data_IF_272902701991
#
_entry.id   IF_272902701991
#
_cell.length_a   1.000
_cell.length_b   1.000
_cell.length_c   1.000
_cell.angle_alpha   90.00
_cell.angle_beta   90.00
_cell.angle_gamma   90.00
#
_symmetry.space_group_name_H-M   'P 1'
#
loop_
_entity.id
_entity.type
_entity.pdbx_description
1 polymer ?
#
# COMPACT_ATOMS: atom_id res chain seq x y z
N UNK A 1 -35.69 -24.29 -28.53
CA UNK A 1 -36.29 -24.51 -27.08
C UNK A 1 -35.74 -23.63 -25.69
N UNK A 2 -35.77 -22.71 -26.09
CA UNK A 2 -35.16 -22.39 -24.32
C UNK A 2 -35.83 -20.36 -24.22
N UNK A 3 -36.59 -20.13 -24.69
CA UNK A 3 -37.37 -18.87 -24.49
C UNK A 3 -38.63 -19.23 -23.45
N UNK A 4 -39.33 -20.49 -23.24
CA UNK A 4 -40.59 -20.59 -22.49
C UNK A 4 -40.63 -19.90 -20.94
N UNK A 5 -38.65 -20.03 -20.33
CA UNK A 5 -39.10 -20.06 -18.66
C UNK A 5 -38.93 -18.91 -18.46
N UNK A 6 -38.45 -17.83 -19.32
CA UNK A 6 -38.20 -16.45 -18.23
C UNK A 6 -38.91 -15.50 -18.41
N UNK A 7 -40.59 -16.51 -18.84
CA UNK A 7 -41.97 -15.54 -18.84
C UNK A 7 -42.51 -15.29 -17.49
N UNK A 8 -41.64 -16.31 -16.38
CA UNK A 8 -42.78 -17.12 -15.20
C UNK A 8 -41.87 -15.82 -13.91
N UNK A 9 -41.00 -14.93 -13.96
CA UNK A 9 -40.74 -14.19 -12.95
C UNK A 9 -40.04 -12.53 -13.18
N UNK A 10 -41.61 -11.89 -13.39
CA UNK A 10 -41.65 -10.42 -13.68
C UNK A 10 -40.18 -9.85 -12.72
N UNK A 11 -40.21 -10.29 -11.90
CA UNK A 11 -39.39 -8.89 -11.17
C UNK A 11 -37.93 -9.38 -11.38
N UNK A 12 -36.98 -10.26 -12.64
CA UNK A 12 -36.00 -10.95 -13.11
C UNK A 12 -36.07 -9.24 -14.05
N UNK A 13 -37.22 -9.89 -15.28
CA UNK A 13 -37.25 -8.17 -16.05
C UNK A 13 -37.03 -6.91 -15.33
N UNK A 14 -37.27 -6.73 -14.52
CA UNK A 14 -37.27 -5.59 -13.93
C UNK A 14 -35.98 -5.18 -13.52
N UNK A 15 -35.11 -6.02 -13.14
CA UNK A 15 -33.83 -5.93 -12.71
C UNK A 15 -32.89 -5.61 -13.86
N UNK A 16 -33.03 -6.39 -15.08
CA UNK A 16 -32.53 -6.14 -16.40
C UNK A 16 -32.60 -5.01 -16.82
N UNK A 17 -33.75 -4.19 -16.77
CA UNK A 17 -34.05 -2.92 -17.59
C UNK A 17 -33.24 -1.98 -17.25
N UNK A 18 -32.74 -1.57 -15.96
CA UNK A 18 -31.90 -0.42 -15.21
C UNK A 18 -30.52 -0.48 -16.17
N UNK A 19 -30.01 -1.83 -15.80
CA UNK A 19 -28.89 -1.90 -16.02
C UNK A 19 -28.74 -2.23 -18.07
N UNK A 20 -29.49 -2.80 -18.78
CA UNK A 20 -29.62 -2.08 -20.11
C UNK A 20 -29.26 -0.51 -20.37
N UNK A 21 -30.29 -0.39 -19.87
CA UNK A 21 -30.46 1.42 -19.88
C UNK A 21 -29.12 1.76 -19.11
N UNK A 22 -28.39 1.65 -18.54
CA UNK A 22 -27.29 2.20 -18.03
C UNK A 22 -26.08 1.96 -19.28
N UNK A 23 -26.08 0.33 -19.65
CA UNK A 23 -24.96 0.35 -20.44
C UNK A 23 -25.23 1.21 -22.25
N UNK A 24 -26.60 1.41 -22.76
CA UNK A 24 -26.98 2.39 -23.80
C UNK A 24 -26.72 3.90 -23.06
N UNK A 25 -26.97 4.17 -21.90
CA UNK A 25 -26.78 5.38 -21.71
C UNK A 25 -24.76 5.98 -21.96
N UNK A 26 -23.94 4.73 -21.43
CA UNK A 26 -22.64 4.77 -21.32
C UNK A 26 -21.87 4.95 -22.65
N UNK A 27 -22.67 3.92 -23.54
CA UNK A 27 -22.47 3.80 -24.81
C UNK A 27 -22.65 5.26 -25.85
N UNK A 28 -23.51 5.69 -25.52
CA UNK A 28 -24.03 7.46 -26.19
C UNK A 28 -22.62 8.29 -25.89
N UNK A 29 -22.24 8.11 -24.54
CA UNK A 29 -21.67 9.02 -23.92
C UNK A 29 -19.90 8.92 -24.64
N UNK A 30 -19.91 7.78 -25.00
CA UNK A 30 -18.58 7.74 -25.11
C UNK A 30 -18.17 8.27 -26.88
N UNK A 31 -19.50 8.06 -27.78
CA UNK A 31 -19.32 8.42 -29.17
C UNK A 31 -19.07 9.97 -29.07
N UNK A 32 -18.88 11.05 -28.23
CA UNK A 32 -18.90 11.88 -28.19
C UNK A 32 -17.53 12.91 -27.82
N UNK A 33 -16.22 11.83 -27.96
CA UNK A 33 -14.99 12.96 -27.62
C UNK A 33 -14.20 13.33 -28.55
N UNK A 34 -14.07 14.47 -28.64
CA UNK A 34 -13.46 14.93 -29.84
C UNK A 34 -12.48 14.08 -30.24
N UNK A 35 -11.78 13.77 -31.26
CA UNK A 35 -10.27 13.37 -32.24
C UNK A 35 -9.43 14.71 -31.61
N UNK A 36 -8.55 14.03 -30.78
CA UNK A 36 -7.57 15.23 -30.79
C UNK A 36 -6.91 15.15 -32.12
N UNK A 37 -7.03 16.15 -33.05
CA UNK A 37 -6.33 15.97 -34.16
C UNK A 37 -4.75 16.48 -33.89
N UNK A 38 -3.82 15.46 -33.96
CA UNK A 38 -2.42 16.30 -33.72
C UNK A 38 -1.77 16.56 -34.88
N UNK A 39 -2.23 17.84 -35.17
CA UNK A 39 -1.92 18.71 -36.16
C UNK A 39 -0.08 18.55 -36.57
N UNK A 40 0.16 18.23 -37.74
CA UNK A 40 1.30 18.24 -38.59
C UNK A 40 1.33 19.90 -39.11
N UNK A 41 2.82 20.31 -38.22
CA UNK A 41 2.95 21.74 -38.70
C UNK A 41 4.24 21.85 -39.46
N UNK A 42 3.94 22.58 -40.48
CA UNK A 42 5.01 22.42 -41.55
C UNK A 42 6.22 23.32 -41.18
N UNK A 43 7.31 23.67 -41.38
CA UNK A 43 8.67 24.32 -41.52
C UNK A 43 8.17 25.67 -42.24
N UNK A 44 8.80 26.52 -41.48
CA UNK A 44 9.64 27.51 -42.17
C UNK A 44 11.13 27.45 -42.00
N UNK A 45 11.96 27.58 -42.98
CA UNK A 45 13.47 27.81 -43.44
C UNK A 45 13.40 29.32 -42.91
N UNK A 46 15.05 29.51 -42.21
CA UNK A 46 15.17 31.06 -42.77
C UNK A 46 16.16 31.83 -41.67
N UNK A 47 17.73 31.85 -41.73
CA UNK A 47 18.32 32.78 -41.14
C UNK A 47 18.38 33.14 -40.02
N UNK A 48 20.19 32.57 -39.09
CA UNK A 48 21.05 33.18 -39.12
C UNK A 48 20.71 34.32 -38.27
N UNK A 49 21.57 33.82 -36.54
CA UNK A 49 21.84 35.05 -35.87
C UNK A 49 22.64 34.18 -34.66
N UNK A 50 24.10 34.64 -34.94
CA UNK A 50 25.03 33.90 -34.01
C UNK A 50 24.27 33.72 -32.65
N UNK A 51 24.71 32.08 -32.02
CA UNK A 51 24.54 31.57 -31.08
C UNK A 51 25.74 30.94 -31.02
N UNK A 52 26.75 30.96 -29.66
CA UNK A 52 28.25 30.64 -29.31
C UNK A 52 28.04 29.24 -29.47
N UNK A 53 28.87 29.07 -29.78
CA UNK A 53 29.02 27.31 -29.18
C UNK A 53 29.76 27.21 -28.33
N UNK A 54 28.23 26.87 -27.54
CA UNK A 54 28.17 26.19 -26.19
C UNK A 54 28.27 24.53 -26.76
N UNK A 55 29.41 24.28 -27.31
CA UNK A 55 29.04 22.48 -27.47
C UNK A 55 29.08 22.53 -25.78
N UNK A 56 27.95 22.18 -25.53
CA UNK A 56 27.36 21.53 -23.98
C UNK A 56 28.37 20.38 -23.88
N UNK A 57 29.40 20.37 -23.47
CA UNK A 57 30.26 18.76 -23.06
C UNK A 57 29.70 18.40 -21.93
N UNK A 58 27.84 17.41 -22.39
CA UNK A 58 27.62 16.52 -21.20
C UNK A 58 28.39 15.56 -21.11
N UNK A 59 28.72 15.30 -19.70
CA UNK A 59 29.84 14.81 -19.11
C UNK A 59 28.84 13.19 -19.03
N UNK A 60 29.12 12.55 -19.08
CA UNK A 60 28.71 10.74 -19.08
C UNK A 60 28.07 10.95 -17.62
N UNK A 61 27.02 10.54 -17.18
CA UNK A 61 26.38 10.02 -16.51
C UNK A 61 27.11 9.67 -15.08
N UNK A 62 27.61 9.89 -14.66
CA UNK A 62 28.64 8.72 -13.25
C UNK A 62 27.86 8.41 -12.00
N UNK A 63 26.25 8.70 -12.15
CA UNK A 63 25.84 8.43 -10.94
C UNK A 63 24.34 7.21 -11.85
N UNK A 64 23.40 7.02 -10.53
CA UNK A 64 21.95 6.15 -10.61
C UNK A 64 21.38 6.67 -12.11
N UNK A 65 21.17 7.81 -11.76
CA UNK A 65 20.74 9.07 -12.83
C UNK A 65 21.62 10.32 -12.94
N UNK A 66 20.59 10.85 -13.84
CA UNK A 66 21.04 12.24 -14.12
C UNK A 66 19.76 13.42 -14.82
N UNK A 67 19.25 14.02 -14.43
CA UNK A 67 18.73 15.12 -14.95
C UNK A 67 19.61 16.05 -16.00
N UNK A 68 18.59 16.61 -17.25
CA UNK A 68 19.59 17.29 -17.95
C UNK A 68 20.43 19.24 -17.52
N UNK A 69 21.02 19.11 -18.05
CA UNK A 69 21.94 19.72 -17.11
C UNK A 69 23.90 19.93 -17.63
N UNK A 70 24.09 19.48 -16.70
CA UNK A 70 25.31 18.74 -16.03
C UNK A 70 26.01 17.62 -16.86
N UNK A 71 25.12 16.69 -17.26
CA UNK A 71 25.05 15.47 -17.93
C UNK A 71 24.36 14.96 -18.73
N UNK A 72 24.70 13.80 -19.34
CA UNK A 72 23.77 13.17 -20.27
C UNK A 72 22.79 12.55 -19.32
N UNK A 73 21.70 12.84 -20.01
CA UNK A 73 20.58 12.53 -19.00
C UNK A 73 20.01 10.86 -19.07
N UNK A 74 19.92 10.33 -17.94
CA UNK A 74 19.74 9.15 -17.52
C UNK A 74 19.02 8.51 -16.72
N UNK A 75 17.70 8.06 -17.38
CA UNK A 75 16.51 7.74 -16.64
C UNK A 75 16.66 6.65 -15.60
N UNK A 76 16.16 6.46 -14.51
CA UNK A 76 16.03 5.26 -13.41
C UNK A 76 14.85 4.08 -14.41
N UNK A 77 15.25 2.65 -14.20
CA UNK A 77 14.85 2.09 -14.80
C UNK A 77 12.98 1.93 -13.61
N UNK A 78 12.60 1.17 -14.23
CA UNK A 78 10.87 1.33 -13.59
C UNK A 78 10.02 2.70 -13.42
N UNK A 79 9.41 2.41 -12.45
CA UNK A 79 8.20 3.44 -11.48
C UNK A 79 9.26 4.73 -10.73
N UNK A 80 10.79 4.48 -10.44
CA UNK A 80 11.44 5.34 -9.72
C UNK A 80 11.85 6.69 -10.42
N UNK A 81 11.71 8.13 -9.38
CA UNK A 81 12.40 9.15 -9.60
C UNK A 81 13.96 9.30 -9.53
N UNK A 82 14.24 10.36 -10.60
CA UNK A 82 15.72 10.74 -10.04
C UNK A 82 15.53 11.74 -9.15
N UNK A 83 15.73 11.57 -7.68
CA UNK A 83 16.26 12.57 -6.39
C UNK A 83 17.60 12.97 -6.43
N UNK A 84 18.26 13.81 -6.32
CA UNK A 84 19.64 13.72 -5.77
C UNK A 84 20.98 12.78 -6.40
N UNK A 85 20.38 12.57 -8.03
CA UNK A 85 21.30 11.63 -8.87
C UNK A 85 21.26 10.03 -8.22
N UNK A 86 19.96 10.03 -7.40
CA UNK A 86 19.72 8.43 -7.32
C UNK A 86 18.36 8.63 -7.57
N UNK A 87 18.08 7.24 -8.04
CA UNK A 87 16.96 5.99 -8.21
C UNK A 87 15.95 5.84 -6.76
N UNK A 88 15.03 6.78 -6.78
CA UNK A 88 14.32 6.86 -5.24
C UNK A 88 12.66 6.24 -5.97
N UNK A 89 12.30 5.42 -5.16
CA UNK A 89 10.56 5.46 -5.00
C UNK A 89 10.17 6.66 -5.08
N UNK A 90 8.53 6.93 -5.96
CA UNK A 90 8.02 8.37 -5.77
C UNK A 90 7.39 8.42 -4.45
N UNK A 91 7.23 9.22 -3.56
CA UNK A 91 6.58 9.71 -2.58
C UNK A 91 4.58 9.11 -2.86
N UNK A 92 4.11 8.42 -1.65
CA UNK A 92 2.77 7.63 -1.46
C UNK A 92 2.18 8.85 -1.40
N UNK A 93 1.05 8.67 -2.74
CA UNK A 93 -0.02 9.71 -3.05
C UNK A 93 -1.06 9.65 -2.02
N UNK A 94 -1.37 8.40 -1.34
CA UNK A 94 -2.46 7.71 -0.39
C UNK A 94 -2.51 8.24 0.71
N UNK A 95 -3.26 7.71 1.17
CA UNK A 95 -3.55 7.43 2.80
C UNK A 95 -2.21 6.45 3.38
N UNK A 96 -2.35 5.36 2.75
CA UNK A 96 -1.14 4.49 3.05
C UNK A 96 -0.36 3.65 1.41
N UNK A 97 0.61 3.24 1.26
CA UNK A 97 1.38 2.27 0.68
C UNK A 97 2.20 1.34 1.34
N UNK A 98 1.23 -0.15 1.73
CA UNK A 98 1.70 -1.18 2.09
C UNK A 98 2.10 -1.91 0.69
N UNK A 99 3.44 -2.58 1.47
CA UNK A 99 4.11 -3.35 0.09
C UNK A 99 3.92 -4.44 -0.45
N UNK A 100 2.76 -5.33 0.05
CA UNK A 100 1.56 -5.90 -0.85
C UNK A 100 0.63 -4.94 -1.69
N UNK A 101 -0.47 -4.24 -0.67
CA UNK A 101 -1.17 -3.70 -1.68
C UNK A 101 -1.29 -2.68 -2.94
N UNK A 102 0.06 -1.90 -2.49
CA UNK A 102 0.24 -0.65 -3.55
C UNK A 102 1.71 -0.90 -4.58
N UNK A 103 1.60 -1.41 -5.25
CA UNK A 103 2.74 -1.28 -6.24
C UNK A 103 3.98 -0.59 -5.94
N UNK A 104 5.01 -1.54 -6.56
CA UNK A 104 6.61 -1.56 -6.54
C UNK A 104 7.22 -0.19 -7.18
N UNK A 105 6.45 1.03 -7.01
CA UNK A 105 6.48 2.22 -7.87
C UNK A 105 6.52 3.39 -6.60
N UNK A 106 5.53 3.34 -5.35
CA UNK A 106 6.09 4.27 -4.45
C UNK A 106 6.86 3.80 -2.81
N UNK A 107 7.21 4.69 -2.09
CA UNK A 107 7.72 4.62 -0.91
C UNK A 107 6.52 4.33 -0.09
N UNK A 108 7.18 3.45 0.89
CA UNK A 108 6.03 2.73 1.77
C UNK A 108 5.66 3.84 2.85
N UNK A 109 4.58 3.99 3.12
CA UNK A 109 3.72 4.41 4.00
C UNK A 109 2.56 3.44 4.85
N UNK A 110 2.82 4.15 6.10
CA UNK A 110 1.80 3.09 7.19
C UNK A 110 1.06 3.47 7.76
N UNK A 111 -0.10 3.20 8.31
CA UNK A 111 -1.19 3.44 9.15
C UNK A 111 -0.82 3.72 10.35
N UNK A 112 -1.44 5.03 10.71
CA UNK A 112 -1.26 5.09 12.04
C UNK A 112 -2.25 4.50 13.20
N UNK A 113 -1.72 3.83 14.29
CA UNK A 113 -2.34 2.90 15.61
C UNK A 113 -2.93 1.43 15.00
N UNK A 114 -4.27 1.59 14.76
CA UNK A 114 -5.14 0.18 14.62
C UNK A 114 -5.63 0.36 13.42
N UNK A 115 -5.45 0.87 12.21
CA UNK A 115 -5.88 1.10 10.89
C UNK A 115 -4.49 0.37 9.93
N UNK A 116 -5.00 -0.72 9.10
CA UNK A 116 -4.69 -1.32 8.73
C UNK A 116 -4.40 -1.00 7.24
N UNK A 117 -3.80 -0.63 6.07
CA UNK A 117 -3.60 -0.56 4.69
C UNK A 117 -4.79 -1.14 4.01
N UNK A 118 -5.73 -0.68 3.52
CA UNK A 118 -6.60 -1.79 2.33
C UNK A 118 -7.10 -1.33 1.54
N UNK A 119 -6.63 -1.50 -0.18
CA UNK A 119 -6.83 -0.60 -1.13
C UNK A 119 -6.49 1.07 -1.09
N UNK A 120 -5.16 1.32 -0.64
CA UNK A 120 -4.43 2.22 -0.59
C UNK A 120 -5.08 3.43 0.65
N UNK A 121 -6.22 3.07 1.33
CA UNK A 121 -6.87 3.67 2.56
C UNK A 121 -6.57 3.08 4.23
N UNK A 122 -6.11 4.25 4.60
CA UNK A 122 -6.36 3.68 6.23
C UNK A 122 -7.28 3.03 6.73
N UNK A 123 -8.10 1.98 6.97
CA UNK A 123 -9.41 1.31 6.85
C UNK A 123 -9.30 0.67 8.95
N UNK A 124 -9.84 0.97 9.25
CA UNK A 124 -10.30 0.34 10.49
C UNK A 124 -9.84 -0.94 11.01
N UNK A 125 -8.91 -1.38 11.40
CA UNK A 125 -8.72 -3.41 11.48
C UNK A 125 -9.84 -3.62 12.00
N UNK A 126 -10.34 -4.75 11.44
CA UNK A 126 -11.89 -5.46 11.78
C UNK A 126 -11.54 -5.91 13.18
N UNK A 127 -12.38 -5.86 14.31
CA UNK A 127 -12.39 -6.10 15.38
C UNK A 127 -12.82 -7.66 15.51
N UNK A 128 -12.21 -8.83 15.40
CA UNK A 128 -12.39 -10.18 15.40
C UNK A 128 -12.65 -11.27 16.91
N UNK A 129 -12.57 -10.15 17.59
CA UNK A 129 -12.08 -11.06 19.25
C UNK A 129 -12.37 -10.14 20.87
N UNK A 130 -12.59 -10.75 21.82
CA UNK A 130 -12.89 -10.54 22.87
C UNK A 130 -12.94 -9.32 23.48
N UNK A 131 -11.87 -8.90 23.03
CA UNK A 131 -11.60 -7.73 23.68
C UNK A 131 -12.00 -6.13 23.10
N UNK A 132 -12.31 -5.81 22.15
CA UNK A 132 -12.53 -4.47 21.40
C UNK A 132 -13.94 -4.18 21.39
N UNK A 133 -14.40 -3.09 21.70
CA UNK A 133 -15.90 -2.22 21.65
C UNK A 133 -16.01 -1.23 20.52
N UNK A 134 -16.63 -1.40 19.91
CA UNK A 134 -17.06 0.29 19.65
C UNK A 134 -16.66 -0.35 17.61
N UNK A 135 -17.27 0.93 17.38
CA UNK A 135 -17.15 1.14 15.33
C UNK A 135 -16.09 2.03 15.25
N UNK A 136 -15.08 2.61 16.13
CA UNK A 136 -14.18 3.25 16.06
C UNK A 136 -12.76 2.85 16.68
N UNK A 137 -13.31 1.05 17.55
CA UNK A 137 -12.17 0.78 17.55
C UNK A 137 -11.26 0.51 18.65
N UNK A 138 -11.65 1.02 19.66
CA UNK A 138 -10.74 0.92 20.83
C UNK A 138 -11.36 1.60 22.27
N UNK A 139 -12.59 0.81 22.63
CA UNK A 139 -12.60 0.94 24.05
C UNK A 139 -12.08 -0.73 24.58
N UNK A 140 -11.08 -1.03 25.05
CA UNK A 140 -10.73 -1.60 26.04
C UNK A 140 -11.35 -2.43 26.80
N UNK A 141 -12.20 -3.26 26.35
CA UNK A 141 -13.10 -4.70 27.13
C UNK A 141 -11.90 -4.95 28.27
N UNK A 142 -11.85 -4.75 29.38
CA UNK A 142 -11.03 -5.74 30.22
C UNK A 142 -11.51 -7.28 29.89
N UNK A 143 -9.76 -7.65 29.10
CA UNK A 143 -9.99 -8.80 29.58
C UNK A 143 -9.58 -9.66 30.85
N UNK A 144 -10.46 -11.25 30.90
CA UNK A 144 -9.85 -11.74 32.32
C UNK A 144 -8.99 -11.89 32.82
N UNK A 145 -9.09 -11.54 34.13
CA UNK A 145 -8.17 -11.85 34.77
C UNK A 145 -6.78 -10.58 34.61
N UNK A 146 -5.34 -11.36 34.48
CA UNK A 146 -4.16 -10.56 34.02
C UNK A 146 -3.93 -10.46 32.60
N UNK A 147 -5.29 -10.44 31.65
CA UNK A 147 -4.36 -10.45 30.68
C UNK A 147 -4.81 -9.06 30.06
N UNK A 148 -4.28 -8.99 29.09
CA UNK A 148 -3.86 -7.74 28.06
C UNK A 148 -4.26 -7.56 26.59
N UNK A 149 -5.31 -6.42 26.27
CA UNK A 149 -5.72 -6.58 24.90
C UNK A 149 -4.62 -6.21 23.74
N UNK A 150 -4.29 -7.06 23.26
CA UNK A 150 -2.90 -6.73 21.85
C UNK A 150 -3.83 -7.19 20.88
N UNK A 151 -4.30 -6.34 19.89
CA UNK A 151 -4.60 -6.19 18.46
C UNK A 151 -6.03 -6.99 18.66
N UNK A 152 -6.25 -6.68 19.74
CA UNK A 152 -8.23 -7.17 20.32
C UNK A 152 -7.74 -8.70 20.77
N UNK A 153 -7.26 -9.23 20.88
CA UNK A 153 -6.97 -10.50 21.37
C UNK A 153 -6.74 -10.40 23.00
N UNK A 154 -7.21 -11.30 23.61
CA UNK A 154 -6.62 -11.13 25.41
C UNK A 154 -5.75 -12.73 24.75
N UNK A 155 -4.75 -11.63 25.18
CA UNK A 155 -3.28 -12.44 25.27
C UNK A 155 -2.66 -12.41 26.67
N UNK A 156 -1.93 -12.95 27.57
CA UNK A 156 -1.01 -12.93 28.69
C UNK A 156 0.03 -11.90 28.07
N UNK A 157 0.68 -10.94 29.22
CA UNK A 157 1.02 -10.03 29.10
C UNK A 157 2.70 -10.69 28.94
N UNK A 158 3.58 -9.76 28.53
CA UNK A 158 4.73 -9.60 28.25
C UNK A 158 5.87 -10.09 29.39
N UNK A 159 6.46 -11.41 29.31
CA UNK A 159 7.65 -11.57 30.33
C UNK A 159 8.34 -10.47 30.76
N UNK A 160 7.76 -10.01 32.07
CA UNK A 160 8.67 -8.91 32.53
C UNK A 160 10.72 -8.57 32.67
N UNK A 161 10.65 -7.42 32.72
CA UNK A 161 12.08 -7.37 32.28
C UNK A 161 12.97 -8.00 33.20
N UNK A 162 12.44 -7.84 34.11
CA UNK A 162 13.22 -8.62 35.71
C UNK A 162 13.38 -10.30 35.78
N UNK A 163 12.41 -10.93 34.47
CA UNK A 163 12.63 -12.07 34.43
C UNK A 163 13.20 -12.39 33.08
N UNK A 164 14.57 -13.22 33.13
CA UNK A 164 15.88 -13.67 31.96
C UNK A 164 14.66 -14.05 30.92
N UNK A 165 13.96 -15.16 31.77
CA UNK A 165 12.36 -16.05 30.59
C UNK A 165 11.61 -16.48 31.30
N UNK A 166 10.75 -16.97 30.44
CA UNK A 166 9.21 -17.44 31.39
C UNK A 166 9.01 -18.20 30.51
N UNK A 167 8.79 -19.62 30.74
CA UNK A 167 8.28 -21.24 30.65
C UNK A 167 6.86 -20.68 29.66
N UNK A 168 7.05 -21.60 28.04
CA UNK A 168 5.46 -21.75 27.77
C UNK A 168 4.19 -22.02 28.11
N UNK A 169 4.65 -22.61 29.30
CA UNK A 169 3.59 -22.86 30.57
C UNK A 169 3.10 -21.74 31.54
N UNK A 170 3.81 -20.77 31.78
CA UNK A 170 3.32 -20.02 32.24
C UNK A 170 2.29 -19.70 32.57
N UNK A 171 1.60 -19.46 33.82
CA UNK A 171 0.28 -19.21 33.55
C UNK A 171 -0.21 -17.24 34.12
N UNK A 172 0.73 -16.46 33.96
CA UNK A 172 0.81 -15.05 34.49
C UNK A 172 1.05 -15.14 33.25
N UNK A 173 2.48 -15.46 32.38
CA UNK A 173 3.29 -14.42 31.29
C UNK A 173 3.70 -15.35 29.80
N UNK A 174 3.30 -14.43 28.95
CA UNK A 174 4.17 -14.94 27.53
C UNK A 174 5.56 -15.33 27.65
N UNK A 175 5.56 -16.79 26.87
CA UNK A 175 6.66 -17.31 26.72
C UNK A 175 8.11 -16.24 26.33
N UNK A 176 9.12 -16.29 26.99
CA UNK A 176 10.46 -15.38 26.49
C UNK A 176 11.13 -16.85 26.86
N UNK A 177 12.24 -16.88 25.67
CA UNK A 177 13.07 -17.98 25.48
C UNK A 177 14.37 -17.30 25.96
N UNK A 178 15.02 -18.68 25.84
CA UNK A 178 16.66 -18.16 26.33
C UNK A 178 17.53 -17.89 24.88
N UNK A 179 18.79 -17.38 25.37
CA UNK A 179 19.47 -17.57 23.95
C UNK A 179 20.50 -19.02 24.21
N UNK A 180 20.59 -19.12 23.32
CA UNK A 180 21.73 -20.34 22.87
C UNK A 180 20.52 -21.88 23.45
N UNK A 181 21.74 -22.89 23.79
CA UNK A 181 21.38 -23.65 24.13
C UNK A 181 20.41 -24.26 25.79
N UNK A 182 20.46 -22.82 26.47
CA UNK A 182 19.69 -22.65 27.84
C UNK A 182 18.49 -22.51 28.05
N UNK A 183 18.17 -23.81 29.04
CA UNK A 183 16.91 -23.59 29.49
C UNK A 183 16.30 -22.95 30.36
N UNK A 184 14.96 -22.58 30.59
CA UNK A 184 14.24 -21.44 31.38
C UNK A 184 13.84 -22.87 32.55
N UNK A 185 14.65 -22.08 33.56
CA UNK A 185 14.15 -23.23 34.78
C UNK A 185 14.23 -21.73 35.85
N UNK A 186 12.74 -21.45 36.72
CA UNK A 186 12.49 -20.69 37.53
C UNK A 186 12.54 -19.39 37.52
N UNK A 187 12.33 -18.84 35.91
CA UNK A 187 11.93 -17.40 35.28
C UNK A 187 13.97 -17.18 35.09
N UNK A 188 14.91 -17.89 34.97
CA UNK A 188 16.47 -17.76 34.82
C UNK A 188 16.73 -18.99 33.50
N UNK A 189 17.54 -18.30 32.95
CA UNK A 189 18.39 -18.90 31.69
C UNK A 189 19.57 -20.03 32.79
N UNK A 190 19.36 -21.17 32.48
CA UNK A 190 20.62 -21.97 32.59
C UNK A 190 21.01 -22.92 31.83
N UNK A 191 22.18 -23.34 31.82
CA UNK A 191 22.72 -24.59 31.30
C UNK A 191 22.06 -25.27 31.45
N UNK A 192 21.40 -26.28 30.32
CA UNK A 192 20.29 -27.64 30.51
C UNK A 192 20.98 -28.50 32.11
#
# INVERSE_FOLDING_TARGET
MAISELVKKPWLLAMFLPVLLLVVFVAANYAKLPQESTGNETAPDGQTGNAAAEASQALACPFECCEAGNYLEKPCYGAKICVNNKCEKKECPYECCDDESSKAEYAVKGCDGNMLCEDDKCVLRPCWSDCCVGSRGFEEKSCDGNMICNSGLCEKPPCPDKYKCCPANDKEYSEKACRGNNVCKFRICKAP
#
